data_IF_045408685564
#
_entry.id   IF_045408685564
#
_cell.length_a   1.000
_cell.length_b   1.000
_cell.length_c   1.000
_cell.angle_alpha   90.00
_cell.angle_beta   90.00
_cell.angle_gamma   90.00
#
_symmetry.space_group_name_H-M   'P 1'
#
loop_
_entity.id
_entity.type
_entity.pdbx_description
1 polymer ?
#
# COMPACT_ATOMS: atom_id res chain seq x y z
N UNK A 1 -13.80 -2.15 18.39
CA UNK A 1 -14.61 -3.08 17.92
C UNK A 1 -14.79 -4.08 16.42
N UNK A 2 -14.52 -5.13 16.95
CA UNK A 2 -14.05 -6.25 15.29
C UNK A 2 -15.56 -5.55 14.34
N UNK A 3 -15.27 -5.58 13.16
CA UNK A 3 -16.30 -5.80 12.08
C UNK A 3 -16.99 -6.87 12.03
N UNK A 4 -18.13 -7.37 12.82
CA UNK A 4 -18.75 -8.76 13.08
C UNK A 4 -18.85 -10.03 11.88
N UNK A 5 -18.64 -8.57 10.65
CA UNK A 5 -18.96 -9.32 9.26
C UNK A 5 -17.78 -10.34 8.78
N UNK A 6 -16.78 -10.24 8.86
CA UNK A 6 -15.27 -10.92 8.94
C UNK A 6 -14.90 -11.94 10.18
N UNK A 7 -15.34 -12.25 11.51
CA UNK A 7 -15.50 -13.05 12.12
C UNK A 7 -16.60 -13.83 11.63
N UNK A 8 -17.33 -13.88 11.02
CA UNK A 8 -18.98 -14.58 11.10
C UNK A 8 -18.36 -15.35 9.25
N UNK A 9 -17.72 -14.90 8.27
CA UNK A 9 -16.83 -15.26 7.51
C UNK A 9 -15.72 -16.08 7.34
N UNK A 10 -14.99 -16.68 8.59
CA UNK A 10 -13.63 -17.05 8.86
C UNK A 10 -13.58 -18.32 8.04
N UNK A 11 -14.90 -19.39 8.13
CA UNK A 11 -14.74 -20.77 7.40
C UNK A 11 -14.29 -20.21 5.80
N UNK A 12 -15.38 -19.32 5.55
CA UNK A 12 -15.80 -18.90 3.49
C UNK A 12 -14.67 -18.01 3.00
N UNK A 13 -13.90 -17.67 4.70
CA UNK A 13 -12.39 -17.09 3.66
C UNK A 13 -11.10 -18.40 3.83
N UNK A 14 -11.25 -19.33 4.39
CA UNK A 14 -10.45 -20.43 4.82
C UNK A 14 -11.04 -21.54 3.54
N UNK A 15 -12.09 -21.31 2.63
CA UNK A 15 -12.57 -22.54 1.96
C UNK A 15 -12.26 -21.50 0.40
N UNK A 16 -12.54 -20.34 1.06
CA UNK A 16 -11.71 -19.33 -0.64
C UNK A 16 -10.43 -19.74 -0.62
N UNK A 17 -9.68 -19.33 0.39
CA UNK A 17 -7.94 -19.59 0.12
C UNK A 17 -7.93 -20.92 -0.44
N UNK A 18 -8.59 -22.43 0.43
CA UNK A 18 -8.07 -23.54 -0.58
C UNK A 18 -8.99 -23.54 -2.14
N UNK A 19 -9.53 -23.00 -2.16
CA UNK A 19 -10.28 -23.66 -3.34
C UNK A 19 -9.30 -22.47 -4.59
N UNK A 20 -9.03 -21.46 -4.64
CA UNK A 20 -8.74 -20.11 -5.49
C UNK A 20 -7.56 -19.62 -5.08
N UNK A 21 -6.60 -19.71 -4.02
CA UNK A 21 -6.03 -19.07 -4.00
C UNK A 21 -4.52 -19.73 -3.44
N UNK A 22 -4.61 -20.79 -2.74
CA UNK A 22 -3.29 -21.53 -2.38
C UNK A 22 -2.91 -22.62 -3.76
N UNK A 23 -3.71 -22.90 -4.17
CA UNK A 23 -3.92 -23.78 -5.64
C UNK A 23 -2.79 -23.47 -6.79
N UNK A 24 -3.12 -21.67 -6.51
CA UNK A 24 -1.54 -20.98 -7.76
C UNK A 24 -0.49 -21.19 -6.72
N UNK A 25 0.04 -21.15 -5.84
CA UNK A 25 1.38 -21.50 -5.00
C UNK A 25 2.06 -22.98 -4.49
N UNK A 26 1.01 -23.69 -4.56
CA UNK A 26 0.93 -25.24 -4.44
C UNK A 26 0.32 -26.30 -4.02
N UNK A 27 0.58 -27.55 -4.46
CA UNK A 27 -0.35 -28.12 -4.30
C UNK A 27 -1.41 -28.91 -3.16
N UNK A 28 -2.49 -29.20 -3.08
CA UNK A 28 -3.03 -29.75 -2.12
C UNK A 28 -2.36 -31.35 -1.27
N UNK A 29 -2.47 -31.41 -0.18
CA UNK A 29 -3.73 -31.22 0.58
C UNK A 29 -2.93 -30.08 1.44
N UNK A 30 -3.91 -28.62 2.32
CA UNK A 30 -3.68 -27.94 2.92
C UNK A 30 -4.28 -28.26 4.24
N UNK A 31 -3.32 -27.64 5.31
CA UNK A 31 -3.57 -27.78 6.72
C UNK A 31 -4.39 -26.94 7.66
N UNK A 32 -4.17 -26.23 8.51
CA UNK A 32 -4.70 -25.45 9.35
C UNK A 32 -4.14 -24.39 8.62
N UNK A 33 -5.13 -22.47 8.62
CA UNK A 33 -5.11 -21.78 8.46
C UNK A 33 -4.95 -20.58 9.40
N UNK A 34 -4.07 -20.20 10.02
CA UNK A 34 -4.12 -19.22 10.63
C UNK A 34 -4.73 -17.85 10.56
N UNK A 35 -5.28 -17.14 11.12
CA UNK A 35 -5.60 -15.78 10.49
C UNK A 35 -5.56 -14.40 11.42
N UNK A 36 -3.94 -13.52 10.89
CA UNK A 36 -4.13 -12.63 12.06
C UNK A 36 -4.11 -11.23 11.33
N UNK A 37 -4.79 -10.56 11.79
CA UNK A 37 -5.00 -9.03 11.89
C UNK A 37 -3.52 -8.42 12.03
N UNK A 38 -3.00 -7.64 10.97
CA UNK A 38 -1.43 -7.00 10.35
C UNK A 38 -2.09 -5.28 10.71
N UNK A 39 -2.93 -4.62 10.56
CA UNK A 39 -3.35 -3.34 11.01
C UNK A 39 -4.35 -2.88 11.66
N UNK A 40 -4.56 -2.51 12.87
CA UNK A 40 -5.82 -1.56 13.35
C UNK A 40 -6.59 -0.63 13.03
N UNK A 41 -5.94 0.39 11.61
CA UNK A 41 -6.27 1.41 11.03
C UNK A 41 -7.10 0.72 9.94
N UNK A 42 -6.56 -0.65 9.38
CA UNK A 42 -6.98 -1.14 7.77
C UNK A 42 -7.18 -2.40 7.64
N UNK A 43 -8.30 -2.69 7.52
CA UNK A 43 -8.46 -4.37 7.77
C UNK A 43 -7.61 -4.94 6.98
N UNK A 44 -6.56 -4.95 7.39
CA UNK A 44 -5.56 -5.97 6.88
C UNK A 44 -5.12 -7.19 7.34
N UNK A 45 -5.12 -8.36 6.61
CA UNK A 45 -4.83 -9.62 7.82
C UNK A 45 -3.87 -10.21 6.87
N UNK A 46 -2.95 -11.17 7.77
CA UNK A 46 -1.81 -12.24 7.57
C UNK A 46 -2.63 -13.74 7.43
N UNK A 47 -3.04 -14.00 6.29
CA UNK A 47 -3.25 -15.76 6.31
C UNK A 47 -2.12 -17.04 6.25
N UNK A 48 -1.82 -17.37 7.17
CA UNK A 48 -0.75 -18.57 7.40
C UNK A 48 -1.60 -19.75 7.38
N UNK A 49 -0.98 -20.87 5.99
CA UNK A 49 -1.17 -22.46 6.20
C UNK A 49 0.15 -23.15 6.51
N UNK A 50 0.28 -24.11 7.63
CA UNK A 50 1.03 -24.30 8.63
C UNK A 50 1.53 -25.65 7.62
N UNK A 51 1.04 -26.69 6.71
CA UNK A 51 1.76 -27.59 6.54
C UNK A 51 2.61 -27.04 4.76
N UNK A 52 2.21 -26.32 4.28
CA UNK A 52 2.89 -25.68 3.34
C UNK A 52 3.55 -24.47 3.14
N UNK A 53 3.80 -24.23 4.38
CA UNK A 53 4.07 -22.96 4.86
C UNK A 53 4.16 -21.79 3.73
N UNK A 54 2.36 -21.61 3.64
CA UNK A 54 2.22 -20.49 2.66
C UNK A 54 1.30 -19.32 3.44
N UNK A 55 2.19 -18.27 3.04
CA UNK A 55 1.91 -17.07 3.73
C UNK A 55 1.60 -16.58 2.70
N UNK A 56 0.03 -15.30 2.75
CA UNK A 56 -0.66 -14.71 1.99
C UNK A 56 -0.88 -13.19 2.56
N UNK A 57 -1.06 -12.07 2.16
CA UNK A 57 -1.83 -11.30 2.92
C UNK A 57 -3.55 -10.92 1.53
N UNK A 58 -4.18 -10.59 2.82
CA UNK A 58 -5.31 -10.38 2.59
C UNK A 58 -5.68 -8.64 2.97
N UNK A 59 -5.93 -8.21 2.30
CA UNK A 59 -7.00 -6.65 1.90
C UNK A 59 -8.35 -6.48 2.30
N UNK A 60 -8.95 -5.98 3.11
CA UNK A 60 -10.87 -5.73 2.88
C UNK A 60 -10.94 -4.31 2.69
N UNK A 61 -11.14 -4.53 1.49
CA UNK A 61 -11.79 -2.58 1.26
C UNK A 61 -13.76 -2.42 1.56
N UNK A 62 -14.24 -3.15 2.18
CA UNK A 62 -15.54 -2.35 2.88
C UNK A 62 -15.10 -2.73 4.22
N UNK A 63 -15.50 -1.75 4.93
CA UNK A 63 -15.99 -1.09 6.38
C UNK A 63 -17.16 -0.04 6.22
N UNK A 64 -17.44 -0.07 7.47
CA UNK A 64 -18.82 0.60 8.08
C UNK A 64 -19.32 1.51 6.84
N UNK A 65 -18.72 2.51 6.70
CA UNK A 65 -18.99 3.42 5.90
C UNK A 65 -19.14 3.60 4.12
N UNK A 66 -18.33 2.43 3.66
CA UNK A 66 -18.05 2.64 2.13
C UNK A 66 -19.22 0.92 1.78
N UNK A 67 -20.40 1.48 0.87
CA UNK A 67 -21.01 0.48 0.10
C UNK A 67 -19.89 -0.51 -0.27
N UNK A 68 -20.20 -2.02 -0.35
CA UNK A 68 -19.85 -2.86 -1.19
C UNK A 68 -19.60 -2.74 -2.87
N UNK A 69 -20.41 -2.28 -2.94
CA UNK A 69 -20.32 -2.17 -4.65
C UNK A 69 -18.75 -0.82 -4.77
N UNK A 70 -18.59 0.31 -4.08
CA UNK A 70 -17.77 0.93 -4.29
C UNK A 70 -16.28 0.46 -3.35
N UNK A 71 -16.22 -0.81 -2.49
CA UNK A 71 -15.38 -1.30 -2.04
C UNK A 71 -14.81 -1.64 -2.99
N UNK A 72 -15.80 -2.41 -3.96
CA UNK A 72 -15.25 -3.85 -4.99
C UNK A 72 -14.69 -3.50 -5.92
N UNK A 73 -15.04 -1.62 -6.40
CA UNK A 73 -14.11 -1.14 -7.23
C UNK A 73 -12.91 -0.81 -6.96
N UNK A 74 -12.86 -0.35 -5.46
CA UNK A 74 -11.43 -0.63 -4.98
C UNK A 74 -10.31 -1.65 -5.19
N UNK A 75 -11.00 -2.70 -4.71
CA UNK A 75 -10.22 -4.04 -4.97
C UNK A 75 -10.08 -4.41 -6.09
N UNK A 76 -10.68 -4.14 -7.20
CA UNK A 76 -10.80 -4.58 -8.47
C UNK A 76 -9.37 -3.68 -9.40
N UNK A 77 -9.63 -1.87 -9.12
CA UNK A 77 -8.81 -1.10 -9.78
C UNK A 77 -7.09 -1.73 -9.05
N UNK A 78 -7.11 -2.22 -7.80
CA UNK A 78 -5.75 -2.38 -6.62
C UNK A 78 -5.41 -3.63 -7.28
N UNK A 79 -6.29 -4.76 -7.73
CA UNK A 79 -5.66 -6.21 -8.45
C UNK A 79 -4.99 -5.71 -9.76
N UNK A 80 -6.00 -4.70 -10.82
CA UNK A 80 -5.68 -4.51 -12.00
C UNK A 80 -4.30 -3.86 -12.25
N UNK A 81 -4.48 -2.55 -11.02
CA UNK A 81 -2.87 -1.89 -11.27
C UNK A 81 -1.55 -3.13 -10.44
N UNK A 82 -1.81 -4.71 -9.95
CA UNK A 82 -0.50 -4.97 -9.37
C UNK A 82 -0.51 -5.70 -10.39
N UNK A 83 -1.17 -6.34 -11.39
CA UNK A 83 -0.93 -7.27 -12.76
C UNK A 83 -0.39 -6.36 -13.47
N UNK A 84 -1.04 -5.37 -14.05
CA UNK A 84 -0.60 -4.34 -14.89
C UNK A 84 1.17 -3.54 -14.84
N UNK A 85 1.58 -3.86 -13.13
CA UNK A 85 2.70 -3.43 -12.97
C UNK A 85 4.27 -4.51 -13.54
N UNK A 86 3.28 -5.66 -12.69
CA UNK A 86 4.08 -7.23 -13.30
C UNK A 86 4.26 -7.48 -14.12
N UNK A 87 3.41 -7.64 -14.80
CA UNK A 87 2.91 -8.33 -16.50
C UNK A 87 3.45 -7.41 -17.31
N UNK A 88 2.87 -5.96 -17.48
CA UNK A 88 3.17 -4.98 -18.47
C UNK A 88 4.44 -4.04 -18.23
N UNK A 89 4.80 -3.92 -17.00
CA UNK A 89 5.90 -2.49 -16.79
C UNK A 89 7.56 -3.69 -16.34
N UNK A 90 6.87 -5.13 -15.58
CA UNK A 90 8.33 -5.76 -15.89
C UNK A 90 8.25 -5.70 -14.54
N UNK A 91 7.81 -5.67 -13.24
CA UNK A 91 7.85 -5.61 -11.69
C UNK A 91 8.07 -6.54 -11.75
N UNK A 92 8.29 -7.67 -11.14
CA UNK A 92 8.09 -9.24 -11.18
C UNK A 92 9.56 -9.82 -10.97
N UNK A 93 10.80 -8.98 -11.40
CA UNK A 93 12.07 -10.08 -11.16
C UNK A 93 12.80 -9.62 -9.79
N UNK A 94 13.92 -10.44 -9.89
CA UNK A 94 15.15 -10.25 -8.40
C UNK A 94 15.25 -9.23 -7.55
N UNK A 95 15.68 -7.97 -8.87
CA UNK A 95 15.66 -6.84 -8.33
C UNK A 95 14.65 -5.64 -8.02
N UNK A 96 13.45 -5.89 -8.84
CA UNK A 96 12.40 -5.03 -8.39
C UNK A 96 11.14 -6.13 -8.56
N UNK A 97 10.50 -6.28 -7.01
CA UNK A 97 9.11 -6.70 -7.53
C UNK A 97 8.28 -5.92 -6.92
N UNK A 98 6.71 -5.74 -7.53
CA UNK A 98 5.38 -5.60 -6.70
C UNK A 98 4.76 -6.73 -6.43
N UNK A 99 4.37 -7.23 -5.37
CA UNK A 99 3.94 -8.51 -4.61
C UNK A 99 2.63 -8.84 -5.93
N UNK A 100 2.31 -9.95 -6.18
CA UNK A 100 1.65 -10.67 -6.77
C UNK A 100 0.29 -11.13 -6.14
N UNK A 101 -0.80 -10.14 -6.73
CA UNK A 101 -2.42 -10.63 -6.80
C UNK A 101 -2.48 -11.81 -7.12
N UNK A 102 -2.91 -12.37 -6.02
CA UNK A 102 -3.28 -13.99 -5.83
C UNK A 102 -4.75 -14.15 -6.10
N UNK A 103 -5.72 -13.63 -6.02
CA UNK A 103 -7.13 -13.34 -5.72
C UNK A 103 -8.04 -12.56 -5.37
N UNK A 104 -9.28 -12.02 -5.51
CA UNK A 104 -10.40 -11.41 -5.26
C UNK A 104 -11.57 -11.73 -5.09
N UNK A 105 -12.04 -11.40 -3.84
CA UNK A 105 -13.63 -11.68 -3.95
C UNK A 105 -14.37 -10.71 -3.37
N UNK A 106 -15.54 -10.52 -3.91
CA UNK A 106 -16.68 -9.46 -3.92
C UNK A 106 -17.20 -9.99 -2.75
N UNK A 107 -17.94 -10.96 -2.13
CA UNK A 107 -18.64 -11.61 -1.25
C UNK A 107 -17.97 -11.27 0.29
N UNK A 108 -16.90 -11.39 -0.14
CA UNK A 108 -16.12 -11.23 1.16
C UNK A 108 -15.37 -10.16 1.48
N UNK A 109 -16.41 -9.30 1.79
CA UNK A 109 -15.72 -7.64 2.22
C UNK A 109 -14.80 -7.16 1.36
N UNK A 110 -15.17 -7.37 -0.20
CA UNK A 110 -14.39 -7.09 -0.86
C UNK A 110 -12.91 -7.40 -0.92
N UNK A 111 -12.55 -8.75 -0.44
CA UNK A 111 -11.21 -9.20 -0.20
C UNK A 111 -10.38 -9.25 -1.61
N UNK A 112 -9.02 -8.45 -1.56
CA UNK A 112 -8.19 -9.19 -2.27
C UNK A 112 -7.07 -9.68 -1.83
N UNK A 113 -6.40 -10.66 -2.17
CA UNK A 113 -5.38 -11.89 -1.56
C UNK A 113 -4.34 -11.60 -2.43
N UNK A 114 -3.02 -11.06 -1.87
CA UNK A 114 -1.49 -11.08 -2.65
C UNK A 114 -0.48 -11.85 -1.92
N UNK A 115 0.17 -11.85 -2.92
CA UNK A 115 1.42 -12.30 -2.20
C UNK A 115 2.31 -11.40 -0.91
N UNK A 116 3.06 -12.54 0.08
CA UNK A 116 3.23 -11.67 0.93
C UNK A 116 4.47 -11.64 0.64
N UNK A 117 4.81 -9.90 0.91
CA UNK A 117 5.99 -9.42 0.52
C UNK A 117 7.10 -9.95 1.40
N UNK A 118 8.43 -10.56 1.19
CA UNK A 118 9.55 -10.82 2.16
C UNK A 118 9.82 -9.18 2.63
N UNK A 119 10.73 -9.43 3.57
CA UNK A 119 11.50 -8.51 4.11
C UNK A 119 10.91 -7.93 5.41
N UNK A 120 11.18 -7.04 5.95
CA UNK A 120 11.05 -5.62 6.40
C UNK A 120 10.55 -5.04 6.37
N UNK A 121 10.09 -3.65 6.91
CA UNK A 121 8.98 -2.74 6.69
C UNK A 121 10.10 -1.58 6.69
N UNK A 122 9.95 -0.36 6.00
CA UNK A 122 10.50 0.50 5.68
C UNK A 122 10.53 1.25 6.79
N UNK A 123 9.86 1.32 7.59
CA UNK A 123 9.49 1.70 8.69
C UNK A 123 10.08 1.08 9.96
N UNK A 124 10.51 0.05 9.77
CA UNK A 124 11.76 -0.75 10.98
C UNK A 124 13.21 -0.19 10.67
N UNK A 125 13.60 0.02 9.73
CA UNK A 125 14.69 1.10 9.71
C UNK A 125 14.98 2.14 9.59
N UNK A 126 13.75 2.43 9.83
CA UNK A 126 13.73 4.06 10.35
C UNK A 126 13.92 4.04 11.22
N UNK A 127 13.21 3.52 12.32
CA UNK A 127 12.70 3.29 13.65
C UNK A 127 14.80 2.78 14.31
N UNK A 128 14.71 1.85 13.44
CA UNK A 128 16.96 1.29 13.59
C UNK A 128 17.56 2.80 13.54
N UNK A 129 17.39 3.59 12.23
CA UNK A 129 17.90 4.63 12.60
C UNK A 129 17.78 5.80 13.57
N UNK A 130 16.83 5.64 13.95
CA UNK A 130 16.64 7.38 14.62
C UNK A 130 16.99 6.09 16.39
N UNK A 131 16.61 5.39 16.47
CA UNK A 131 16.34 4.47 18.05
C UNK A 131 18.45 3.91 18.21
N UNK A 132 18.81 3.03 17.00
CA UNK A 132 20.06 2.31 17.36
C UNK A 132 21.42 3.08 15.78
N UNK A 133 20.99 4.50 15.53
CA UNK A 133 22.04 5.10 14.86
C UNK A 133 22.32 4.59 13.56
N UNK A 134 21.86 3.22 12.89
CA UNK A 134 22.02 2.71 11.99
C UNK A 134 21.44 3.15 10.74
N UNK A 135 21.95 4.50 10.34
CA UNK A 135 21.51 5.38 8.92
C UNK A 135 22.19 4.47 7.89
N UNK A 136 23.04 4.17 8.28
CA UNK A 136 24.02 3.29 6.80
C UNK A 136 23.30 2.43 5.98
N UNK A 137 22.11 1.46 6.91
CA UNK A 137 21.46 0.59 6.41
C UNK A 137 20.50 1.52 5.91
N UNK A 138 19.13 2.11 6.29
CA UNK A 138 18.34 3.52 5.90
C UNK A 138 18.88 3.79 4.91
N UNK A 139 19.78 4.72 4.68
CA UNK A 139 20.49 5.30 3.26
C UNK A 139 20.66 4.26 1.89
N UNK A 140 21.29 2.81 2.19
CA UNK A 140 21.05 1.93 1.67
C UNK A 140 19.38 1.35 0.75
N UNK A 141 18.74 1.22 1.61
CA UNK A 141 17.44 1.16 1.56
C UNK A 141 16.61 1.93 1.32
N UNK A 142 16.51 3.45 1.10
CA UNK A 142 16.49 4.44 0.42
C UNK A 142 17.02 4.47 -0.95
N UNK A 143 18.39 3.96 -1.02
CA UNK A 143 18.71 3.87 -2.65
C UNK A 143 18.05 2.86 -3.07
N UNK A 144 17.70 1.66 -2.80
CA UNK A 144 17.11 0.85 -3.50
C UNK A 144 15.39 1.28 -3.65
N UNK A 145 14.83 1.73 -2.94
CA UNK A 145 13.81 2.34 -3.19
C UNK A 145 13.76 3.36 -3.79
N UNK A 146 15.06 4.53 -4.49
CA UNK A 146 15.06 5.38 -4.95
C UNK A 146 15.08 4.73 -6.64
N UNK A 147 15.91 3.87 -6.48
CA UNK A 147 16.37 2.79 -7.89
C UNK A 147 14.82 2.06 -8.33
N UNK A 148 14.07 1.59 -7.46
CA UNK A 148 12.72 1.14 -7.67
C UNK A 148 11.83 1.87 -8.36
N UNK A 149 11.52 3.12 -7.86
CA UNK A 149 10.68 4.34 -8.31
C UNK A 149 11.46 4.30 -9.91
N UNK A 150 12.57 4.95 -9.66
CA UNK A 150 13.07 5.08 -11.14
C UNK A 150 12.89 4.29 -12.02
N UNK A 151 13.05 2.65 -11.93
CA UNK A 151 12.96 1.60 -12.96
C UNK A 151 11.06 1.68 -13.31
N UNK A 152 10.65 1.79 -12.07
CA UNK A 152 8.77 2.16 -12.52
C UNK A 152 8.69 3.22 -13.23
N UNK A 153 8.63 4.51 -12.98
CA UNK A 153 8.49 5.45 -14.18
C UNK A 153 9.46 5.30 -15.52
N UNK A 154 10.29 4.82 -15.30
CA UNK A 154 11.12 4.31 -17.29
C UNK A 154 9.79 3.53 -17.52
N UNK A 155 9.81 2.53 -17.08
CA UNK A 155 9.06 1.30 -17.65
C UNK A 155 7.16 1.91 -18.05
N UNK A 156 6.84 2.67 -16.99
CA UNK A 156 5.68 3.34 -16.77
C UNK A 156 5.19 4.65 -18.01
N UNK A 157 6.36 4.72 -18.53
CA UNK A 157 6.51 6.04 -19.51
C UNK A 157 5.40 5.91 -20.38
N UNK A 158 3.97 7.21 -20.70
CA UNK A 158 3.30 7.19 -21.48
C UNK A 158 3.88 7.52 -22.60
N UNK A 159 2.79 8.13 -23.96
CA UNK A 159 3.43 8.71 -25.23
C UNK A 159 2.30 10.51 -24.78
N UNK A 160 1.82 10.44 -23.45
CA UNK A 160 0.63 11.22 -23.31
C UNK A 160 1.94 12.39 -22.50
N UNK A 161 1.70 13.72 -22.74
CA UNK A 161 2.08 14.88 -21.93
C UNK A 161 1.87 14.76 -20.75
N UNK A 162 3.13 15.24 -19.99
CA UNK A 162 2.43 15.12 -18.56
C UNK A 162 1.02 16.24 -18.31
N UNK A 163 0.19 16.56 -17.74
CA UNK A 163 -0.80 17.53 -17.36
C UNK A 163 -0.68 17.98 -15.93
N UNK A 164 -0.06 18.79 -15.94
CA UNK A 164 0.12 20.23 -14.83
C UNK A 164 -1.08 20.62 -14.57
N UNK A 165 -2.20 20.52 -15.20
CA UNK A 165 -3.76 21.06 -14.87
C UNK A 165 -4.32 20.17 -13.89
N UNK A 166 -3.99 18.89 -14.01
CA UNK A 166 -4.76 17.69 -13.82
C UNK A 166 -4.06 17.96 -11.80
N UNK A 167 -2.57 18.06 -11.71
CA UNK A 167 -1.93 18.56 -10.77
C UNK A 167 -2.04 19.28 -10.04
N UNK A 168 -2.44 20.57 -10.67
CA UNK A 168 -3.40 21.73 -10.42
C UNK A 168 -4.13 21.84 -9.36
N UNK A 169 -5.02 20.89 -10.24
CA UNK A 169 -6.50 20.38 -9.46
C UNK A 169 -6.73 20.17 -8.26
N UNK A 170 -5.70 18.84 -8.48
CA UNK A 170 -5.40 18.12 -7.37
C UNK A 170 -5.24 18.58 -5.87
N UNK A 171 -3.54 19.89 -6.17
CA UNK A 171 -3.45 20.13 -5.02
C UNK A 171 -4.74 21.67 -4.00
N UNK A 172 -5.61 21.94 -5.51
CA UNK A 172 -6.18 22.93 -4.87
C UNK A 172 -7.30 22.45 -4.07
N UNK A 173 -7.99 21.10 -4.06
CA UNK A 173 -8.55 19.77 -3.62
C UNK A 173 -7.99 19.66 -2.26
N UNK A 174 -6.87 19.29 -2.48
CA UNK A 174 -6.17 19.01 -0.80
C UNK A 174 -6.37 20.23 -0.10
N UNK A 175 -5.59 21.50 -0.66
CA UNK A 175 -5.50 22.83 0.09
C UNK A 175 -6.47 23.38 0.66
N UNK A 176 -7.83 22.96 -0.03
CA UNK A 176 -9.16 23.39 0.39
C UNK A 176 -10.25 22.48 1.49
N UNK A 177 -9.64 21.37 1.59
CA UNK A 177 -9.44 20.10 2.43
C UNK A 177 -8.95 20.54 3.59
N UNK A 178 -7.90 21.20 3.54
CA UNK A 178 -7.19 21.27 4.81
C UNK A 178 -7.47 22.59 5.44
N UNK A 179 -7.88 23.73 4.50
CA UNK A 179 -8.29 24.70 4.95
C UNK A 179 -9.54 24.91 5.99
N UNK A 180 -10.50 23.77 5.32
CA UNK A 180 -11.59 23.75 6.16
C UNK A 180 -11.81 23.11 7.35
N UNK A 181 -10.28 22.37 7.32
CA UNK A 181 -10.16 21.69 8.65
C UNK A 181 -8.82 22.50 9.62
N UNK A 182 -7.40 21.64 9.76
CA UNK A 182 -6.72 22.35 10.90
C UNK A 182 -5.81 23.47 9.94
N UNK A 183 -5.69 24.12 8.74
CA UNK A 183 -4.86 25.04 8.21
C UNK A 183 -6.10 26.37 8.34
N UNK A 184 -5.04 27.59 8.65
CA UNK A 184 -6.01 28.36 8.67
C UNK A 184 -5.04 29.28 6.93
N UNK A 185 -5.94 30.18 6.62
CA UNK A 185 -5.91 31.33 5.40
C UNK A 185 -4.27 31.57 5.26
N UNK A 186 -3.49 31.53 6.26
CA UNK A 186 -1.99 31.74 6.61
C UNK A 186 -1.47 30.85 6.01
N UNK A 187 -1.47 29.46 6.28
CA UNK A 187 -0.66 28.72 5.99
C UNK A 187 -0.79 28.06 4.53
N UNK A 188 -2.35 28.44 4.14
CA UNK A 188 -2.52 28.06 2.60
C UNK A 188 -1.92 29.02 2.05
N UNK A 189 -1.48 30.52 1.94
CA UNK A 189 -0.94 31.41 0.77
C UNK A 189 0.60 31.17 1.07
N UNK A 190 1.21 30.60 2.66
CA UNK A 190 2.32 30.26 2.76
C UNK A 190 2.44 29.46 1.49
N UNK A 191 1.97 28.08 1.63
CA UNK A 191 2.29 26.90 1.06
C UNK A 191 2.01 27.26 -0.45
N UNK A 192 1.15 28.05 -0.98
CA UNK A 192 0.75 28.56 -2.50
C UNK A 192 1.99 29.03 -2.23
N UNK A 193 2.82 30.10 -2.29
CA UNK A 193 3.62 31.13 -2.44
C UNK A 193 4.77 29.96 -2.22
N UNK A 194 5.49 28.90 -1.89
CA UNK A 194 6.28 28.06 -1.94
C UNK A 194 6.15 27.07 -3.55
N UNK A 195 4.80 26.61 -3.41
CA UNK A 195 4.34 26.14 -4.76
C UNK A 195 4.63 26.34 -5.71
N UNK A 196 4.31 28.00 -6.10
CA UNK A 196 4.19 28.90 -7.52
C UNK A 196 5.48 28.74 -8.11
N UNK A 197 6.54 28.69 -7.61
CA UNK A 197 7.98 28.60 -8.15
C UNK A 197 7.97 27.26 -8.98
N UNK A 198 7.47 26.31 -8.25
CA UNK A 198 7.27 24.72 -8.61
C UNK A 198 6.81 24.50 -10.46
N UNK A 199 5.42 25.47 -9.79
CA UNK A 199 4.57 25.23 -10.99
C UNK A 199 4.65 25.97 -12.22
N UNK A 200 5.72 27.05 -12.21
CA UNK A 200 6.15 27.41 -13.09
C UNK A 200 6.87 26.99 -14.04
N UNK A 201 8.01 25.67 -13.09
CA UNK A 201 8.97 25.54 -13.58
C UNK A 201 8.04 24.03 -14.39
N UNK A 202 7.39 23.67 -14.22
CA UNK A 202 6.54 21.92 -14.41
C UNK A 202 6.09 22.35 -15.60
N UNK A 203 5.22 23.65 -15.48
CA UNK A 203 4.77 24.44 -16.95
C UNK A 203 5.64 24.33 -17.88
N UNK A 204 6.93 24.60 -17.77
CA UNK A 204 8.07 24.29 -18.80
C UNK A 204 8.53 22.73 -19.22
N UNK A 205 8.23 21.78 -18.52
CA UNK A 205 8.54 20.37 -18.78
C UNK A 205 7.71 20.16 -19.96
N UNK A 206 8.48 19.44 -21.00
CA UNK A 206 7.73 18.35 -21.92
C UNK A 206 7.72 17.02 -21.75
N UNK A 207 7.86 16.57 -20.56
CA UNK A 207 8.02 15.12 -19.64
C UNK A 207 6.24 14.97 -20.10
N UNK A 208 6.93 13.41 -19.99
CA UNK A 208 5.65 11.87 -20.22
C UNK A 208 4.85 11.53 -19.02
N UNK A 209 4.02 11.26 -18.56
CA UNK A 209 2.98 10.27 -18.05
C UNK A 209 3.86 9.37 -17.79
N UNK A 210 3.91 9.38 -16.39
CA UNK A 210 4.21 8.25 -15.75
C UNK A 210 3.79 7.35 -14.16
N UNK A 211 3.58 6.38 -14.07
CA UNK A 211 2.90 5.74 -12.94
C UNK A 211 3.72 6.19 -11.54
N UNK A 212 3.10 6.98 -10.58
CA UNK A 212 3.09 7.23 -9.10
C UNK A 212 2.63 6.32 -8.27
N UNK A 213 3.66 5.96 -7.25
CA UNK A 213 2.96 5.23 -6.07
C UNK A 213 1.79 5.96 -5.60
N UNK A 214 2.11 7.49 -5.58
CA UNK A 214 0.53 8.05 -4.80
C UNK A 214 0.55 8.24 -3.20
N UNK A 215 1.05 7.08 -2.45
CA UNK A 215 1.40 7.33 -1.22
C UNK A 215 2.28 6.58 -0.56
N UNK A 216 3.81 7.18 -1.00
CA UNK A 216 5.50 6.35 -0.67
C UNK A 216 5.60 6.57 0.76
N UNK A 217 4.28 7.59 1.45
CA UNK A 217 4.86 8.04 3.07
C UNK A 217 4.99 7.09 3.86
N UNK A 218 6.07 6.37 5.10
CA UNK A 218 5.89 6.43 6.18
C UNK A 218 4.80 6.34 6.83
N UNK A 219 4.66 4.75 7.68
CA UNK A 219 3.36 5.47 8.64
C UNK A 219 3.64 6.36 9.41
N UNK A 220 2.69 7.69 10.03
CA UNK A 220 2.66 8.32 10.75
C UNK A 220 3.15 8.17 12.09
N UNK A 221 3.55 9.07 13.31
CA UNK A 221 4.28 9.05 14.11
C UNK A 221 3.35 8.14 15.63
N UNK A 222 2.63 8.39 14.90
CA UNK A 222 1.30 7.70 16.06
C UNK A 222 1.09 6.03 16.22
N UNK A 223 1.63 5.52 15.22
CA UNK A 223 1.99 3.84 15.28
C UNK A 223 3.64 3.79 16.17
N UNK A 224 4.26 4.42 15.53
CA UNK A 224 5.66 4.61 16.85
C UNK A 224 5.30 4.44 17.89
N UNK A 225 4.96 4.77 18.47
CA UNK A 225 4.29 4.83 19.84
C UNK A 225 3.90 3.78 20.52
N UNK A 226 3.22 3.36 20.16
CA UNK A 226 2.63 2.66 20.28
C UNK A 226 3.36 1.06 20.72
N UNK A 227 4.16 0.89 19.79
CA UNK A 227 4.87 -0.01 19.78
C UNK A 227 6.31 -0.26 20.73
N UNK A 228 6.87 0.71 21.17
CA UNK A 228 8.23 1.21 22.10
C UNK A 228 7.17 0.94 23.22
N UNK A 229 6.15 1.31 24.01
CA UNK A 229 5.13 0.90 25.08
C UNK A 229 4.90 -0.62 25.34
N UNK A 230 5.28 -1.51 24.05
CA UNK A 230 5.22 -2.97 24.34
C UNK A 230 6.12 -3.68 24.45
N UNK A 231 7.52 -2.65 23.63
CA UNK A 231 8.80 -3.69 24.22
C UNK A 231 9.23 -3.47 25.72
N UNK A 232 8.70 -3.05 26.45
CA UNK A 232 9.33 -2.28 27.90
C UNK A 232 8.84 -3.53 28.93
N UNK A 233 7.94 -4.18 28.83
CA UNK A 233 7.31 -4.84 30.16
C UNK A 233 7.95 -6.38 29.98
N UNK A 234 9.42 -6.44 29.04
CA UNK A 234 9.40 -8.15 29.45
C UNK A 234 10.58 -8.22 29.74
N UNK A 235 11.13 -7.44 30.86
CA UNK A 235 12.28 -8.21 31.28
C UNK A 235 12.13 -8.93 32.75
#
# INVERSE_FOLDING_TARGET
>A
MFPAAILESQSSVRDYLRSEVFPKLAPPPYGEINIKRLSWQKPVFLFQERSRHIAVVGKSFQHDSIPLEEAWGHAEREYSSLKLLRDEFGMNNDSYTVVAPLGKNKQLSALLVMEKAPGRLLDDYISSAIYERRHDILFDRLGRLARFFSKLHSNSQSNRAASTDAASRYLEKMLDSLTRGPLGDFQRDAIEYYASPWWDRLSTLTDREVIVHGDATPPTSSSIKARSAASISSG
#
